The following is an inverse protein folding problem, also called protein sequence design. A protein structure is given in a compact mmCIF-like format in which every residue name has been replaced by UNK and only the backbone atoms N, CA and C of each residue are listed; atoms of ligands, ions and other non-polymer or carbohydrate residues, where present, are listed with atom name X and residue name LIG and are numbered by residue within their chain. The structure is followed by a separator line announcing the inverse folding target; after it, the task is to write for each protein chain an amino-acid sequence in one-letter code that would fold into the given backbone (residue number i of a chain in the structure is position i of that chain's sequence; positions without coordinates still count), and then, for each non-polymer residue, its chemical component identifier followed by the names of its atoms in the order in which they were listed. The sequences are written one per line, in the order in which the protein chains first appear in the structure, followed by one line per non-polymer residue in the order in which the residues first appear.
data_IF_250296716202
#
_entry.id   IF_250296716202
#
_cell.length_a   1.000
_cell.length_b   1.000
_cell.length_c   1.000
_cell.angle_alpha   90.00
_cell.angle_beta   90.00
_cell.angle_gamma   90.00
#
_symmetry.space_group_name_H-M   'P 1'
#
loop_
_entity.id
_entity.type
_entity.pdbx_description
1 polymer ?
#
# COMPACT_ATOMS: atom_id res chain seq x y z
N UNK A 1 -9.48 17.51 -6.81
CA UNK A 1 -9.42 16.61 -6.00
C UNK A 1 -10.68 16.14 -5.08
N UNK A 2 -10.94 15.02 -5.41
CA UNK A 2 -12.16 14.70 -4.92
C UNK A 2 -11.99 14.18 -3.58
N UNK A 3 -12.90 15.27 -3.07
CA UNK A 3 -13.15 14.50 -1.39
C UNK A 3 -14.41 13.66 -1.72
N UNK A 4 -15.01 13.15 -2.67
CA UNK A 4 -15.80 12.04 -2.50
C UNK A 4 -15.21 10.72 -2.30
N UNK A 5 -13.57 10.61 -2.83
CA UNK A 5 -13.19 9.20 -3.16
C UNK A 5 -11.95 9.55 -1.64
N UNK A 6 -12.13 8.32 -1.14
CA UNK A 6 -11.61 8.30 0.52
C UNK A 6 -10.19 6.95 0.31
N UNK A 7 -9.51 6.98 0.29
CA UNK A 7 -7.75 6.22 0.65
C UNK A 7 -7.81 6.20 2.00
N UNK A 8 -7.29 4.94 2.80
CA UNK A 8 -7.13 4.78 3.93
C UNK A 8 -6.27 3.57 4.00
N UNK A 9 -4.78 3.61 4.67
CA UNK A 9 -3.72 2.67 4.25
C UNK A 9 -3.14 2.42 6.20
N UNK A 10 -2.99 1.02 6.01
CA UNK A 10 -2.22 0.87 7.14
C UNK A 10 -1.12 -0.21 6.62
N UNK A 11 -0.06 0.24 7.63
CA UNK A 11 1.07 -0.46 7.16
C UNK A 11 1.63 -1.39 8.57
N UNK A 12 1.83 -2.81 7.75
CA UNK A 12 2.38 -3.45 9.31
C UNK A 12 3.34 -4.09 9.01
N UNK A 13 4.33 -4.86 9.69
CA UNK A 13 5.41 -5.62 9.82
C UNK A 13 4.93 -7.17 10.23
N UNK A 14 5.65 -7.98 9.01
CA UNK A 14 4.92 -9.66 9.59
C UNK A 14 6.17 -10.40 9.13
N UNK A 15 7.08 -10.88 9.52
CA UNK A 15 8.12 -11.87 9.28
C UNK A 15 8.86 -11.43 8.57
N UNK A 16 9.14 -10.12 9.07
CA UNK A 16 10.64 -9.60 7.52
C UNK A 16 9.62 -8.92 6.67
N UNK A 17 8.50 -9.02 6.26
CA UNK A 17 7.80 -8.55 5.65
C UNK A 17 7.15 -7.06 5.38
N UNK A 18 6.57 -6.34 4.88
CA UNK A 18 5.84 -5.38 4.82
C UNK A 18 4.60 -5.49 4.27
N UNK A 19 3.75 -5.40 5.31
CA UNK A 19 1.89 -5.49 4.61
C UNK A 19 1.67 -4.00 4.44
N UNK A 20 0.73 -3.70 3.33
CA UNK A 20 0.03 -2.70 3.15
C UNK A 20 -1.33 -2.71 2.55
N UNK A 21 -2.23 -2.23 3.68
CA UNK A 21 -3.46 -2.95 3.32
C UNK A 21 -4.13 -1.09 3.06
N UNK A 22 -4.58 -1.17 1.92
CA UNK A 22 -5.17 -0.11 0.91
C UNK A 22 -6.62 -0.14 0.95
N UNK A 23 -7.62 1.12 1.48
CA UNK A 23 -8.90 0.69 1.14
C UNK A 23 -9.24 2.03 0.30
N UNK A 24 -10.37 1.68 -0.34
CA UNK A 24 -11.27 2.60 -1.19
C UNK A 24 -12.48 2.93 -0.81
N UNK A 25 -12.48 3.77 -0.51
CA UNK A 25 -13.72 4.07 0.04
C UNK A 25 -15.29 4.98 -1.27
N UNK A 26 -15.83 5.00 -1.23
CA UNK A 26 -16.62 6.33 -2.71
C UNK A 26 -17.96 6.40 -1.95
N UNK A 27 -17.73 7.79 -1.31
CA UNK A 27 -18.59 8.59 -0.93
C UNK A 27 -19.34 9.62 -2.10
N UNK A 28 -19.29 9.10 -3.17
CA UNK A 28 -20.09 10.04 -4.44
C UNK A 28 -21.64 9.37 -4.41
N UNK A 29 -22.01 9.67 -5.54
CA UNK A 29 -23.56 9.02 -5.87
C UNK A 29 -23.40 8.48 -7.13
N UNK A 30 -22.11 8.21 -7.18
CA UNK A 30 -21.70 7.44 -9.02
C UNK A 30 -20.79 6.53 -8.49
N UNK A 31 -20.55 5.54 -9.65
CA UNK A 31 -19.93 4.65 -9.56
C UNK A 31 -18.06 5.33 -9.86
N UNK A 32 -17.46 4.51 -9.04
CA UNK A 32 -16.14 4.68 -9.44
C UNK A 32 -15.41 3.54 -10.36
N UNK A 33 -15.09 3.92 -11.20
CA UNK A 33 -14.67 2.87 -12.58
C UNK A 33 -13.18 2.92 -12.72
N UNK A 34 -13.07 2.19 -13.55
CA UNK A 34 -11.60 1.65 -14.07
C UNK A 34 -10.60 2.07 -13.21
N UNK A 35 -10.64 1.62 -11.96
CA UNK A 35 -9.72 1.92 -10.51
C UNK A 35 -8.12 1.44 -10.61
N UNK A 36 -7.53 1.91 -10.96
CA UNK A 36 -6.16 1.24 -10.30
C UNK A 36 -5.08 1.60 -9.44
N UNK A 37 -5.11 0.70 -8.57
CA UNK A 37 -4.38 0.92 -6.88
C UNK A 37 -3.01 0.65 -7.07
N UNK A 38 -2.43 1.46 -7.01
CA UNK A 38 -0.86 1.18 -6.60
C UNK A 38 0.09 1.67 -5.17
N UNK A 39 0.98 0.51 -5.13
CA UNK A 39 1.93 1.30 -3.59
C UNK A 39 3.06 1.74 -4.39
N UNK A 40 3.66 3.12 -3.49
CA UNK A 40 4.43 3.65 -4.25
C UNK A 40 5.57 3.72 -3.51
N UNK A 41 6.78 2.68 -3.59
CA UNK A 41 8.03 2.76 -2.82
C UNK A 41 9.34 2.60 -3.89
N UNK A 42 10.42 2.90 -3.34
CA UNK A 42 11.58 3.06 -4.03
C UNK A 42 11.82 1.61 -4.18
N UNK A 43 11.95 1.27 -5.46
CA UNK A 43 12.55 0.23 -5.88
C UNK A 43 13.89 -0.54 -5.58
N UNK A 44 15.06 0.13 -4.69
CA UNK A 44 16.01 -0.20 -4.37
C UNK A 44 16.33 -0.88 -3.23
N UNK A 45 15.06 0.10 -2.57
CA UNK A 45 14.88 -0.58 -1.04
C UNK A 45 13.38 -1.91 -0.55
N UNK A 46 12.74 -1.89 -2.20
CA UNK A 46 11.72 -3.28 -2.12
C UNK A 46 11.78 -3.66 -3.31
N UNK A 47 11.32 -5.01 -2.89
CA UNK A 47 10.39 -5.39 -4.23
C UNK A 47 8.72 -5.93 -3.63
N UNK A 48 7.95 -5.80 -4.97
CA UNK A 48 6.44 -6.11 -4.52
C UNK A 48 6.12 -7.41 -4.92
N UNK A 49 5.95 -8.09 -4.05
CA UNK A 49 5.39 -9.78 -3.79
C UNK A 49 4.27 -9.58 -5.05
N UNK A 50 4.07 -10.43 -5.90
CA UNK A 50 2.51 -10.29 -6.86
C UNK A 50 2.30 -8.83 -7.31
N UNK A 51 3.62 -8.00 -7.23
CA UNK A 51 3.02 -6.79 -7.89
C UNK A 51 2.96 -5.23 -7.04
N UNK A 52 3.28 -4.26 -7.83
CA UNK A 52 2.93 -2.92 -7.08
C UNK A 52 1.55 -2.10 -7.37
N UNK A 53 1.04 -2.68 -8.18
CA UNK A 53 -0.48 -2.29 -8.98
C UNK A 53 -1.26 -3.05 -9.26
N UNK A 54 -2.42 -3.34 -8.93
CA UNK A 54 -3.40 -3.90 -9.17
C UNK A 54 -4.56 -2.99 -9.66
N UNK A 55 -5.34 -3.46 -10.40
CA UNK A 55 -6.95 -3.03 -11.42
C UNK A 55 -8.02 -3.87 -10.81
N UNK A 56 -9.04 -2.93 -10.20
CA UNK A 56 -10.24 -3.10 -9.38
C UNK A 56 -11.32 -3.24 -10.17
N UNK A 57 -12.40 -3.60 -9.78
CA UNK A 57 -13.45 -3.51 -10.83
C UNK A 57 -13.90 -2.40 -10.53
N UNK A 58 -15.25 -2.34 -9.99
CA UNK A 58 -15.88 -0.47 -9.86
C UNK A 58 -16.47 -0.73 -8.49
N UNK A 59 -16.47 0.47 -7.46
CA UNK A 59 -16.82 0.51 -6.09
C UNK A 59 -18.21 1.59 -5.95
N UNK A 60 -19.18 0.98 -5.78
CA UNK A 60 -20.54 1.88 -6.35
C UNK A 60 -20.78 2.95 -4.99
N UNK A 61 -21.40 3.22 -5.27
CA UNK A 61 -21.83 4.60 -4.11
C UNK A 61 -22.30 3.90 -3.10
N UNK A 62 -21.96 4.47 -1.32
CA UNK A 62 -21.31 3.67 -0.77
C UNK A 62 -20.59 2.73 -0.28
N UNK A 63 -19.89 1.86 -1.59
CA UNK A 63 -19.26 0.84 -1.01
C UNK A 63 -17.70 1.29 -0.75
N UNK A 64 -17.12 0.33 -0.41
CA UNK A 64 -15.66 0.13 -0.68
C UNK A 64 -14.62 -1.09 -1.07
N UNK A 65 -13.54 -1.03 -0.99
CA UNK A 65 -12.91 -2.11 -1.85
C UNK A 65 -11.69 -2.25 -0.47
N UNK A 66 -10.79 -3.32 -0.30
CA UNK A 66 -9.59 -3.65 0.20
C UNK A 66 -9.23 -4.39 -0.84
N UNK A 67 -6.93 -3.73 -0.63
CA UNK A 67 -6.28 -4.94 -1.18
C UNK A 67 -5.02 -4.76 -0.26
N UNK A 68 -4.22 -6.09 -0.21
CA UNK A 68 -2.92 -6.00 0.23
C UNK A 68 -1.89 -6.47 -0.50
N UNK A 69 -0.71 -5.57 -0.27
CA UNK A 69 0.43 -5.26 -0.58
C UNK A 69 1.23 -6.05 0.22
N UNK A 70 2.18 -6.86 -0.69
CA UNK A 70 3.41 -7.18 0.40
C UNK A 70 4.70 -6.91 -0.39
N UNK A 71 5.37 -6.32 0.30
CA UNK A 71 6.61 -5.55 -0.23
C UNK A 71 7.61 -6.37 1.02
N UNK A 72 8.84 -6.18 0.30
CA UNK A 72 10.36 -7.13 0.82
C UNK A 72 11.16 -6.68 0.74
N UNK A 73 11.73 -6.28 1.89
CA UNK A 73 13.02 -5.25 2.05
C UNK A 73 14.04 -5.66 1.29
N UNK A 74 14.83 -5.50 0.42
CA UNK A 74 15.78 -5.79 0.13
C UNK A 74 17.25 -5.54 0.92
N UNK A 75 17.31 -4.50 2.10
CA UNK A 75 18.39 -4.39 3.21
C UNK A 75 18.07 -3.49 4.04
N UNK A 76 18.50 -3.32 5.20
CA UNK A 76 18.11 -3.00 6.15
C UNK A 76 17.88 -1.28 5.51
N UNK A 77 16.55 -1.18 5.65
CA UNK A 77 15.65 -0.38 5.66
C UNK A 77 15.38 1.21 6.59
N UNK A 78 15.58 2.44 6.13
CA UNK A 78 15.46 3.53 6.61
C UNK A 78 15.19 4.75 6.46
N UNK A 79 14.09 5.19 7.06
CA UNK A 79 13.31 6.18 6.44
C UNK A 79 13.07 6.14 4.52
N UNK A 80 12.69 5.15 4.42
CA UNK A 80 12.00 4.66 3.16
C UNK A 80 10.91 5.28 3.49
N UNK A 81 10.07 6.25 2.04
CA UNK A 81 8.86 7.08 1.79
C UNK A 81 8.29 5.47 1.31
N UNK A 82 6.22 5.82 1.69
CA UNK A 82 5.61 4.83 1.06
C UNK A 82 4.65 5.89 0.69
N UNK A 83 3.84 5.78 -0.41
CA UNK A 83 2.88 6.29 -0.94
C UNK A 83 1.55 4.88 -1.40
N UNK A 84 0.35 5.66 -1.22
CA UNK A 84 -0.72 3.83 -1.75
C UNK A 84 -1.38 5.62 -3.07
N UNK A 85 -1.91 5.25 -3.98
CA UNK A 85 -2.28 5.76 -5.20
C UNK A 85 -3.31 5.24 -5.65
N UNK A 86 -4.36 5.82 -6.25
CA UNK A 86 -5.58 5.64 -6.80
C UNK A 86 -5.96 6.26 -8.01
N UNK A 87 -6.29 5.61 -8.80
CA UNK A 87 -6.15 6.41 -10.38
C UNK A 87 -8.28 5.36 -10.74
N UNK A 88 -8.82 6.19 -10.95
CA UNK A 88 -10.24 5.64 -11.82
C UNK A 88 -11.01 6.62 -12.40
N UNK A 89 -12.65 6.76 -12.71
CA UNK A 89 -13.05 7.69 -13.62
C UNK A 89 -14.30 7.71 -12.47
N UNK A 90 -15.16 8.84 -12.51
CA UNK A 90 -16.64 8.82 -12.13
C UNK A 90 -16.93 9.68 -13.65
N UNK A 91 -18.24 9.16 -14.14
CA UNK A 91 -18.89 10.04 -14.65
C UNK A 91 -18.06 10.48 -16.11
N UNK A 92 -16.82 9.71 -16.47
CA UNK A 92 -15.83 9.77 -17.38
C UNK A 92 -14.71 10.96 -16.71
N UNK A 93 -14.95 11.72 -15.68
CA UNK A 93 -13.94 12.36 -15.14
C UNK A 93 -13.23 11.33 -14.39
N UNK A 94 -11.54 12.20 -14.98
CA UNK A 94 -10.62 11.41 -14.23
C UNK A 94 -10.06 11.70 -12.86
N UNK A 95 -10.19 10.77 -12.03
CA UNK A 95 -9.97 11.18 -10.42
C UNK A 95 -8.27 10.68 -10.15
N UNK A 96 -7.87 11.14 -9.00
CA UNK A 96 -6.54 10.67 -8.57
C UNK A 96 -6.25 10.98 -7.35
N UNK A 97 -5.92 10.31 -6.37
CA UNK A 97 -5.86 10.68 -4.99
C UNK A 97 -4.75 9.60 -4.34
N UNK A 98 -4.12 10.28 -3.67
CA UNK A 98 -2.66 9.75 -2.97
C UNK A 98 -2.86 9.90 -1.54
N UNK A 99 -2.38 9.00 -0.99
CA UNK A 99 -1.79 9.10 0.46
C UNK A 99 -0.23 9.13 1.16
N UNK A 100 0.09 9.78 1.80
CA UNK A 100 1.99 9.11 2.31
C UNK A 100 1.79 8.71 3.76
N UNK A 101 2.07 7.27 3.45
CA UNK A 101 2.25 6.57 4.87
C UNK A 101 3.47 6.85 6.04
N UNK A 102 3.84 7.54 5.39
CA UNK A 102 5.44 8.21 6.25
C UNK A 102 6.50 7.57 6.03
N UNK A 103 7.64 7.45 6.67
CA UNK A 103 9.11 6.86 6.26
C UNK A 103 9.05 5.56 7.67
N UNK A 104 9.08 4.48 6.51
CA UNK A 104 9.87 3.02 6.86
C UNK A 104 10.72 2.76 7.64
N UNK A 105 11.11 2.17 8.89
CA UNK A 105 12.22 1.91 9.27
C UNK A 105 12.17 0.39 9.56
N UNK A 106 12.62 -1.01 8.96
CA UNK A 106 12.95 -2.43 9.32
C UNK A 106 13.80 -2.64 8.79
N UNK A 107 14.09 -3.90 9.50
CA UNK A 107 15.59 -4.62 9.21
C UNK A 107 15.77 -5.93 8.61
N UNK A 108 16.23 -6.08 7.41
CA UNK A 108 15.75 -7.91 6.87
C UNK A 108 15.75 -8.48 7.81
N UNK A 109 14.57 -9.16 7.52
CA UNK A 109 14.48 -10.40 8.62
C UNK A 109 15.15 -11.41 8.19
N UNK A 110 15.66 -11.55 9.81
CA UNK A 110 16.44 -12.66 10.26
C UNK A 110 15.89 -13.37 10.38
N UNK A 111 16.68 -13.69 10.89
CA UNK A 111 16.37 -14.07 10.83
C UNK A 111 16.47 -14.68 11.65
N UNK A 112 16.77 -14.01 12.03
CA UNK A 112 16.54 -15.10 12.18
C UNK A 112 17.84 -14.38 12.64
N UNK A 113 17.77 -14.39 12.96
CA UNK A 113 18.01 -14.18 13.02
C UNK A 113 18.26 -14.34 13.89
N UNK A 114 18.20 -14.14 14.22
CA UNK A 114 18.46 -13.95 14.61
C UNK A 114 18.26 -14.35 15.73
N UNK A 115 18.17 -14.26 15.91
CA UNK A 115 18.28 -14.82 16.04
C UNK A 115 18.95 -14.70 16.42
N UNK A 116 19.07 -14.37 17.33
CA UNK A 116 19.54 -14.87 17.55
C UNK A 116 19.48 -14.58 18.33
N UNK A 117 19.37 -14.34 18.61
CA UNK A 117 19.78 -14.31 19.10
C UNK A 117 19.45 -14.60 19.37
N UNK A 118 19.75 -13.40 19.15
CA UNK A 118 19.91 -13.71 19.50
C UNK A 118 19.74 -13.59 19.57
N UNK A 119 19.75 -13.22 19.76
CA UNK A 119 19.94 -13.03 20.39
C UNK A 119 19.88 -12.90 20.99
N UNK A 120 19.87 -11.86 20.55
CA UNK A 120 19.80 -12.46 20.62
C UNK A 120 19.73 -11.81 20.91
N UNK A 121 19.40 -11.21 21.08
CA UNK A 121 19.08 -11.18 20.56
C UNK A 121 18.99 -11.28 21.09
N UNK A 122 18.85 -10.84 20.74
CA UNK A 122 18.48 -11.15 20.77
C UNK A 122 19.10 -11.32 20.75
#
# INVERSE_FOLDING_TARGET
MDEDIEIAADVRKDRGKLLVEARIENNADEPLEEIKLCVRYDSSDFSARGGACIRMGHVLPGGAQTHKFTLEPRHLIEDSELRVRVKGRIREAAIKNEIELGAINMKVGKKGYQRGHRLLQE
#
